data_IF_404520531793
#
_entry.id   IF_404520531793
#
_cell.length_a   1.000
_cell.length_b   1.000
_cell.length_c   1.000
_cell.angle_alpha   90.00
_cell.angle_beta   90.00
_cell.angle_gamma   90.00
#
_symmetry.space_group_name_H-M   'P 1'
#
loop_
_entity.id
_entity.type
_entity.pdbx_description
1 polymer ?
#
# COMPACT_ATOMS: atom_id res chain seq x y z
N UNK A 1 -24.73 55.34 -61.13
CA UNK A 1 -24.23 55.34 -59.39
C UNK A 1 -25.22 54.39 -59.15
N UNK A 2 -24.62 53.20 -58.84
CA UNK A 2 -24.87 51.71 -58.36
C UNK A 2 -24.11 51.45 -56.59
N UNK A 3 -25.03 51.37 -55.58
CA UNK A 3 -24.51 51.20 -54.90
C UNK A 3 -25.02 49.06 -54.67
N UNK A 4 -23.21 48.58 -54.53
CA UNK A 4 -23.80 46.90 -54.32
C UNK A 4 -23.91 47.31 -52.64
N UNK A 5 -25.03 46.47 -51.76
CA UNK A 5 -25.19 46.04 -50.74
C UNK A 5 -24.66 44.93 -50.62
N UNK A 6 -23.54 44.88 -49.53
CA UNK A 6 -22.88 43.64 -49.23
C UNK A 6 -23.68 42.96 -48.13
N UNK A 7 -24.48 41.55 -47.97
CA UNK A 7 -24.93 41.21 -46.89
C UNK A 7 -23.69 39.78 -46.60
N UNK A 8 -23.33 40.32 -45.26
CA UNK A 8 -22.94 39.26 -44.58
C UNK A 8 -23.55 38.08 -43.50
N UNK A 9 -23.73 37.00 -44.45
CA UNK A 9 -24.03 35.75 -43.28
C UNK A 9 -22.94 35.15 -42.46
N UNK A 10 -23.55 35.66 -41.10
CA UNK A 10 -22.13 34.57 -40.24
C UNK A 10 -23.27 33.50 -39.73
N UNK A 11 -22.29 32.64 -39.91
CA UNK A 11 -22.53 31.28 -39.91
C UNK A 11 -22.53 30.50 -38.68
N UNK A 12 -22.84 30.82 -37.17
CA UNK A 12 -23.00 30.83 -35.85
C UNK A 12 -23.13 28.99 -36.72
N UNK A 13 -21.77 28.15 -35.96
CA UNK A 13 -21.18 27.12 -35.75
C UNK A 13 -21.10 27.01 -33.63
N UNK A 14 -22.63 26.32 -33.82
CA UNK A 14 -23.00 25.45 -32.37
C UNK A 14 -21.96 23.99 -32.44
N UNK A 15 -20.75 24.48 -31.92
CA UNK A 15 -20.24 23.37 -31.72
C UNK A 15 -20.82 22.50 -30.06
N UNK A 16 -21.76 21.34 -30.86
CA UNK A 16 -22.04 20.09 -29.91
C UNK A 16 -21.05 19.57 -28.84
N UNK A 17 -20.44 19.97 -28.09
CA UNK A 17 -19.74 19.30 -27.29
C UNK A 17 -20.40 17.66 -26.81
N UNK A 18 -20.60 17.23 -27.70
CA UNK A 18 -20.80 15.49 -27.11
C UNK A 18 -19.82 15.06 -26.30
N UNK A 19 -20.18 15.38 -24.89
CA UNK A 19 -20.04 15.06 -23.86
C UNK A 19 -19.67 13.57 -23.99
N UNK A 20 -18.42 12.90 -23.96
CA UNK A 20 -17.49 11.53 -23.87
C UNK A 20 -18.32 11.07 -22.96
N UNK A 21 -19.05 9.71 -22.30
CA UNK A 21 -20.18 8.99 -21.72
C UNK A 21 -18.82 9.11 -20.75
N UNK A 22 -18.39 9.60 -19.33
CA UNK A 22 -17.36 9.02 -18.83
C UNK A 22 -17.11 7.31 -18.42
N UNK A 23 -16.41 6.64 -19.08
CA UNK A 23 -16.18 5.63 -18.54
C UNK A 23 -16.43 5.22 -17.02
N UNK A 24 -17.49 4.44 -16.93
CA UNK A 24 -17.93 3.70 -15.56
C UNK A 24 -16.65 3.41 -14.87
N UNK A 25 -15.80 3.66 -13.73
CA UNK A 25 -15.11 3.26 -13.14
C UNK A 25 -15.16 1.86 -12.80
N UNK A 26 -13.99 1.01 -12.34
CA UNK A 26 -14.38 -0.49 -12.41
C UNK A 26 -14.99 -0.65 -11.41
N UNK A 27 -15.58 -1.50 -11.11
CA UNK A 27 -16.16 -2.11 -9.86
C UNK A 27 -14.94 -2.62 -8.92
N UNK A 28 -15.10 -2.47 -7.36
CA UNK A 28 -14.10 -3.50 -6.68
C UNK A 28 -15.31 -3.88 -5.72
N UNK A 29 -14.40 -4.91 -4.80
CA UNK A 29 -15.40 -5.55 -3.77
C UNK A 29 -13.74 -5.56 -2.33
N UNK A 30 -14.13 -5.30 -1.29
CA UNK A 30 -13.43 -5.70 -0.23
C UNK A 30 -12.98 -6.98 -0.20
N UNK A 31 -12.43 -7.34 0.34
CA UNK A 31 -10.88 -6.82 0.94
C UNK A 31 -10.12 -6.64 -0.15
N UNK A 32 -9.22 -4.98 -0.13
CA UNK A 32 -8.28 -5.03 -1.39
C UNK A 32 -6.84 -5.52 -0.70
N UNK A 33 -6.59 -6.07 0.50
CA UNK A 33 -5.74 -7.13 0.86
C UNK A 33 -6.51 -8.05 1.71
N UNK A 34 -6.41 -9.29 1.54
CA UNK A 34 -6.85 -10.74 2.10
C UNK A 34 -6.38 -11.16 3.45
N UNK A 35 -4.88 -10.84 3.53
CA UNK A 35 -4.32 -11.08 4.63
C UNK A 35 -3.44 -10.44 4.85
N UNK A 36 -2.89 -10.30 6.00
CA UNK A 36 -1.66 -8.90 6.85
C UNK A 36 -2.07 -7.44 6.23
N UNK A 37 -3.32 -7.50 6.25
CA UNK A 37 -3.91 -6.28 5.86
C UNK A 37 -4.39 -5.15 7.02
N UNK A 38 -3.31 -4.98 8.18
CA UNK A 38 -3.42 -4.49 8.92
C UNK A 38 -2.76 -3.46 8.77
N UNK A 39 -3.20 -1.97 9.49
CA UNK A 39 -2.73 -0.74 9.49
C UNK A 39 -2.53 -0.18 7.80
N UNK A 40 -3.31 -0.24 6.84
CA UNK A 40 -3.39 -0.08 5.64
C UNK A 40 -3.34 1.68 5.71
N UNK A 41 -2.04 1.97 4.82
CA UNK A 41 -2.74 3.57 4.60
C UNK A 41 -2.27 2.63 2.72
N UNK A 42 -3.02 4.16 2.25
CA UNK A 42 -2.89 4.01 0.39
C UNK A 42 -2.67 5.84 0.10
N UNK A 43 -1.75 5.96 -0.72
CA UNK A 43 -1.56 6.82 -1.39
C UNK A 43 -1.87 6.65 -2.92
N UNK A 44 -2.47 7.98 -3.70
CA UNK A 44 -2.34 8.15 -5.11
C UNK A 44 -1.38 8.81 -5.80
N UNK A 45 -0.73 8.20 -6.66
CA UNK A 45 0.38 9.16 -7.26
C UNK A 45 0.48 8.71 -8.81
N UNK A 46 0.78 9.33 -9.28
CA UNK A 46 1.17 9.47 -11.02
C UNK A 46 0.34 8.29 -11.49
N UNK A 47 -1.01 8.58 -11.63
CA UNK A 47 -1.79 7.26 -12.31
C UNK A 47 -2.20 5.66 -11.18
N UNK A 48 -1.30 6.21 -10.30
CA UNK A 48 -1.29 4.64 -9.43
C UNK A 48 -1.56 4.79 -7.87
N UNK A 49 -2.38 3.46 -7.67
CA UNK A 49 -2.33 3.33 -6.17
C UNK A 49 -1.11 2.94 -5.06
N UNK A 50 -0.68 2.96 -4.06
CA UNK A 50 0.42 2.36 -3.46
C UNK A 50 -0.26 2.27 -2.17
N UNK A 51 -0.08 0.88 -1.45
CA UNK A 51 -0.43 0.36 -0.78
C UNK A 51 0.42 -0.47 0.56
N UNK A 52 0.32 0.18 1.86
CA UNK A 52 1.25 -0.52 2.33
C UNK A 52 0.44 -1.12 4.11
N UNK A 53 1.15 -2.03 4.31
CA UNK A 53 0.60 -2.32 5.40
C UNK A 53 0.91 -3.12 6.37
N UNK A 54 0.81 -2.83 7.80
CA UNK A 54 1.68 -4.12 8.82
C UNK A 54 2.36 -5.35 8.10
N UNK A 55 3.56 -5.53 7.96
CA UNK A 55 4.35 -6.53 8.07
C UNK A 55 4.46 -7.87 9.32
N UNK A 56 4.56 -7.61 10.17
CA UNK A 56 5.28 -8.14 11.64
C UNK A 56 6.38 -9.36 11.50
N UNK A 57 6.96 -8.48 9.99
CA UNK A 57 8.42 -9.01 9.60
C UNK A 57 9.27 -8.17 9.65
N UNK A 58 10.53 -8.28 9.19
CA UNK A 58 11.61 -7.26 9.16
C UNK A 58 11.29 -6.75 7.66
N UNK A 59 10.55 -6.83 6.78
CA UNK A 59 10.55 -6.05 5.92
C UNK A 59 8.97 -4.92 5.73
N UNK A 60 9.42 -3.82 4.63
CA UNK A 60 8.16 -3.20 4.31
C UNK A 60 8.01 -3.84 2.69
N UNK A 61 6.49 -3.50 2.19
CA UNK A 61 6.36 -4.15 0.51
C UNK A 61 5.16 -2.84 0.88
N UNK A 62 5.05 -2.85 -0.56
CA UNK A 62 4.30 -2.15 -1.27
C UNK A 62 3.69 -2.54 -2.74
N UNK A 63 2.59 -2.64 -2.68
CA UNK A 63 1.20 -3.09 -3.46
C UNK A 63 0.91 -1.47 -4.62
N UNK A 64 1.31 -2.00 -5.64
CA UNK A 64 1.38 -0.73 -6.91
C UNK A 64 0.30 -1.26 -7.78
N UNK A 65 -1.09 -0.47 -8.09
CA UNK A 65 -2.11 -0.76 -8.86
C UNK A 65 -2.63 0.62 -9.56
N UNK A 66 -3.09 0.66 -10.98
CA UNK A 66 -3.78 1.63 -11.52
C UNK A 66 -5.32 1.91 -10.84
N UNK A 67 -5.96 0.43 -10.18
CA UNK A 67 -6.88 0.53 -9.91
C UNK A 67 -7.12 0.23 -8.26
N UNK A 68 -8.09 0.80 -7.58
CA UNK A 68 -7.99 0.29 -6.47
C UNK A 68 -8.11 -1.12 -6.29
N UNK A 69 -9.46 -2.11 -7.06
CA UNK A 69 -9.65 -3.26 -7.35
C UNK A 69 -8.03 -4.08 -7.45
N UNK A 70 -7.83 -3.23 -8.25
CA UNK A 70 -6.21 -4.50 -8.52
C UNK A 70 -4.91 -4.36 -7.30
N UNK A 71 -5.42 -3.37 -6.65
CA UNK A 71 -4.75 -3.60 -5.52
C UNK A 71 -4.77 -5.30 -4.62
N UNK A 72 -5.99 -5.83 -4.72
CA UNK A 72 -6.11 -7.11 -4.27
C UNK A 72 -5.60 -8.51 -4.71
N UNK A 73 -4.92 -8.02 -5.66
CA UNK A 73 -4.16 -8.81 -6.46
C UNK A 73 -2.90 -8.55 -6.99
N UNK A 74 -2.28 -7.26 -6.74
CA UNK A 74 -0.97 -6.75 -7.01
C UNK A 74 0.25 -7.45 -6.39
N UNK A 75 1.24 -7.36 -7.17
CA UNK A 75 2.37 -8.20 -6.33
C UNK A 75 3.01 -7.18 -5.17
N UNK A 76 3.03 -8.03 -4.10
CA UNK A 76 3.80 -7.47 -2.67
C UNK A 76 5.29 -7.16 -3.00
N UNK A 77 5.68 -6.01 -3.28
CA UNK A 77 7.32 -5.20 -3.78
C UNK A 77 7.50 -4.75 -2.09
N UNK A 78 8.84 -5.56 -2.09
CA UNK A 78 9.54 -5.45 -1.18
C UNK A 78 10.59 -3.72 -1.32
N UNK A 79 10.05 -3.13 -0.31
CA UNK A 79 11.20 -1.68 -0.62
C UNK A 79 12.10 -1.20 0.28
N UNK A 80 12.07 -1.92 1.78
CA UNK A 80 12.98 -1.36 2.69
C UNK A 80 12.90 -3.21 3.33
N UNK A 81 13.92 -3.63 3.94
CA UNK A 81 14.00 -4.32 5.18
C UNK A 81 15.03 -3.98 6.41
N UNK A 82 14.92 -4.46 7.28
CA UNK A 82 15.21 -4.25 8.58
C UNK A 82 17.12 -4.52 8.07
N UNK A 83 17.54 -3.28 8.88
CA UNK A 83 19.06 -2.91 8.72
C UNK A 83 20.21 -2.79 10.05
N UNK A 84 19.30 -2.76 10.81
CA UNK A 84 20.08 -2.71 12.18
C UNK A 84 19.29 -3.24 13.27
N UNK A 85 19.95 -4.20 14.19
CA UNK A 85 19.41 -4.80 15.15
C UNK A 85 18.28 -4.19 16.45
N UNK A 86 18.69 -3.06 16.19
CA UNK A 86 17.60 -1.79 17.00
C UNK A 86 16.06 -1.79 16.76
N UNK A 87 15.97 -2.05 14.86
CA UNK A 87 14.88 -1.51 14.03
C UNK A 87 14.90 -2.81 12.71
N UNK A 88 14.58 -4.25 13.18
CA UNK A 88 15.18 -5.02 12.25
C UNK A 88 13.73 -5.03 11.74
N UNK A 89 12.92 -5.61 13.48
CA UNK A 89 11.82 -6.73 12.96
C UNK A 89 10.61 -5.75 13.80
N UNK A 90 9.51 -6.94 13.70
CA UNK A 90 7.89 -6.10 13.72
C UNK A 90 7.83 -5.39 13.48
N UNK A 91 7.44 -4.80 12.05
CA UNK A 91 7.57 -3.25 11.46
C UNK A 91 5.94 -3.60 11.35
N UNK A 92 5.42 -2.64 11.90
CA UNK A 92 4.17 -1.79 11.91
C UNK A 92 3.51 -0.80 11.45
N UNK A 93 2.34 -0.27 11.21
CA UNK A 93 2.13 0.90 10.72
C UNK A 93 2.87 1.66 9.90
N UNK A 94 3.53 0.89 8.15
CA UNK A 94 3.73 1.77 6.92
C UNK A 94 3.14 2.78 7.17
N UNK A 95 3.48 4.33 6.44
CA UNK A 95 2.98 5.39 6.06
C UNK A 95 4.11 6.34 4.89
N UNK A 96 3.07 6.15 3.55
CA UNK A 96 3.85 7.28 2.58
C UNK A 96 3.55 8.32 2.47
N UNK A 97 4.32 9.29 3.24
CA UNK A 97 4.20 10.90 2.85
C UNK A 97 4.68 11.03 1.64
N UNK A 98 4.37 12.29 0.58
CA UNK A 98 5.13 13.40 -0.26
C UNK A 98 5.39 14.58 0.34
N UNK A 99 6.36 14.79 0.54
CA UNK A 99 6.89 16.40 1.37
C UNK A 99 7.77 16.47 0.19
N UNK A 100 8.45 17.75 -0.21
CA UNK A 100 9.23 18.47 -0.89
C UNK A 100 9.54 17.66 -1.95
N UNK A 101 8.84 17.08 -2.76
CA UNK A 101 9.30 16.22 -3.85
C UNK A 101 9.76 14.65 -4.13
N UNK A 102 9.79 14.06 -2.45
CA UNK A 102 10.49 13.15 -2.14
C UNK A 102 9.41 12.03 -1.27
N UNK A 103 9.18 11.18 -0.86
CA UNK A 103 8.34 10.39 -0.17
C UNK A 103 9.09 9.73 1.17
N UNK A 104 8.41 10.02 2.52
CA UNK A 104 8.96 9.39 3.79
C UNK A 104 8.05 8.48 3.90
N UNK A 105 8.44 7.55 4.31
CA UNK A 105 8.15 6.28 4.66
C UNK A 105 8.56 6.60 6.20
N UNK A 106 7.24 6.25 6.96
CA UNK A 106 7.13 6.41 8.44
C UNK A 106 6.86 5.11 8.95
N UNK A 107 7.20 4.68 10.04
CA UNK A 107 7.67 3.00 10.28
C UNK A 107 7.51 2.83 12.00
N UNK A 108 6.99 1.83 12.27
CA UNK A 108 7.62 1.01 13.61
C UNK A 108 8.20 -0.07 13.32
N UNK A 109 8.94 0.39 14.23
CA UNK A 109 9.96 -1.06 14.70
C UNK A 109 10.63 -1.41 15.51
N UNK A 110 11.26 -2.75 16.17
CA UNK A 110 11.54 -3.17 17.29
C UNK A 110 12.79 -4.31 17.20
N UNK A 111 13.46 -4.51 17.99
CA UNK A 111 14.59 -5.88 18.23
C UNK A 111 13.85 -6.98 18.09
N UNK A 112 14.77 -8.06 17.39
CA UNK A 112 14.18 -9.09 17.04
C UNK A 112 14.71 -9.85 19.13
N UNK A 113 13.37 -10.15 19.85
CA UNK A 113 13.75 -10.55 21.26
C UNK A 113 12.02 -11.27 21.12
N UNK A 114 12.19 -11.45 22.28
CA UNK A 114 10.95 -12.31 22.68
C UNK A 114 9.42 -11.60 23.27
N UNK A 115 10.22 -10.50 24.19
CA UNK A 115 9.24 -9.66 24.41
C UNK A 115 9.95 -8.52 23.54
N UNK A 116 9.11 -8.03 22.26
CA UNK A 116 9.91 -7.12 21.23
C UNK A 116 9.08 -5.63 21.39
N UNK A 117 7.52 -5.94 22.10
CA UNK A 117 6.62 -4.80 22.21
C UNK A 117 7.01 -3.98 22.93
N UNK A 118 7.96 -3.63 24.02
CA UNK A 118 8.65 -2.09 24.66
C UNK A 118 9.81 -1.63 23.77
N UNK A 119 10.11 -2.37 22.56
CA UNK A 119 11.40 -1.99 21.84
C UNK A 119 10.68 -1.72 21.00
N UNK A 120 9.77 -1.32 20.36
CA UNK A 120 9.28 -0.59 18.84
C UNK A 120 9.13 0.91 19.06
N UNK A 121 9.56 1.80 18.28
CA UNK A 121 10.04 3.13 18.06
C UNK A 121 9.63 3.39 16.77
N UNK A 122 9.39 4.72 16.48
CA UNK A 122 9.09 5.36 15.24
C UNK A 122 10.34 5.94 14.72
N UNK A 123 10.34 5.33 13.13
CA UNK A 123 11.42 5.56 12.37
C UNK A 123 10.97 5.76 11.00
N UNK A 124 11.87 6.56 9.91
CA UNK A 124 11.57 7.39 9.41
C UNK A 124 12.58 6.83 7.90
N UNK A 125 12.55 6.55 6.88
CA UNK A 125 12.82 6.61 5.73
C UNK A 125 13.12 7.98 4.54
N UNK A 126 13.80 8.22 3.66
CA UNK A 126 13.52 8.98 2.82
C UNK A 126 14.19 8.23 1.28
N UNK A 127 12.86 8.33 0.63
CA UNK A 127 13.22 7.96 -1.11
C UNK A 127 14.25 8.72 -1.86
N UNK A 128 15.22 8.05 -3.09
CA UNK A 128 16.24 9.04 -3.64
C UNK A 128 15.91 9.81 -4.52
N UNK A 129 14.10 9.88 -4.81
CA UNK A 129 13.81 11.01 -5.61
C UNK A 129 11.99 10.59 -5.22
N UNK A 130 11.40 11.09 -6.37
CA UNK A 130 9.59 11.23 -6.51
C UNK A 130 8.97 9.53 -6.96
N UNK A 131 9.85 8.42 -6.78
CA UNK A 131 8.78 7.18 -7.25
C UNK A 131 8.76 6.31 -5.69
N UNK A 132 7.72 6.29 -5.27
CA UNK A 132 7.30 5.55 -4.22
C UNK A 132 7.76 4.55 -4.01
N UNK A 133 8.26 4.12 -4.81
CA UNK A 133 8.81 2.52 -5.01
C UNK A 133 10.44 2.45 -4.53
N UNK A 134 10.73 3.56 -4.12
CA UNK A 134 12.42 3.52 -3.37
C UNK A 134 13.24 4.46 -4.78
N UNK A 135 14.66 3.71 -4.61
CA UNK A 135 14.89 3.45 -3.11
C UNK A 135 15.13 3.84 -2.10
N UNK A 136 14.88 3.64 -0.71
CA UNK A 136 14.78 4.20 0.01
C UNK A 136 16.22 4.02 0.82
N UNK A 137 16.41 5.17 1.86
CA UNK A 137 17.11 5.72 2.69
C UNK A 137 17.15 5.95 4.19
N UNK A 138 17.50 5.33 5.27
CA UNK A 138 16.96 5.32 6.88
C UNK A 138 17.78 6.58 7.02
N UNK A 139 16.89 7.56 7.82
CA UNK A 139 17.35 8.49 7.94
C UNK A 139 17.03 9.14 9.45
N UNK A 140 16.47 8.47 9.87
CA UNK A 140 16.35 8.47 11.67
C UNK A 140 15.07 7.83 12.30
N UNK A 141 15.55 7.88 13.73
CA UNK A 141 14.61 7.41 14.65
C UNK A 141 14.33 8.69 15.23
N UNK A 142 12.90 8.65 15.68
CA UNK A 142 12.43 9.75 16.16
C UNK A 142 11.93 10.16 17.66
N UNK A 143 11.95 8.93 18.48
CA UNK A 143 11.63 9.04 19.86
C UNK A 143 12.72 8.19 20.23
N UNK A 144 13.02 8.22 21.79
CA UNK A 144 13.47 7.80 22.68
C UNK A 144 12.70 7.01 23.37
N UNK A 145 11.55 7.40 23.84
CA UNK A 145 10.97 6.13 24.37
C UNK A 145 9.62 5.24 23.29
N UNK A 146 9.31 4.37 23.82
CA UNK A 146 7.88 3.44 23.33
C UNK A 146 6.85 4.49 22.36
N UNK A 147 6.82 4.34 21.04
CA UNK A 147 5.62 4.91 20.64
C UNK A 147 5.09 4.05 19.23
N UNK A 148 3.74 4.03 18.65
CA UNK A 148 3.00 3.39 17.81
C UNK A 148 2.23 4.23 16.46
N UNK A 149 2.31 3.88 15.48
CA UNK A 149 1.76 4.78 14.19
C UNK A 149 2.02 5.84 14.38
N UNK A 150 3.14 6.36 13.63
CA UNK A 150 3.77 7.54 13.52
C UNK A 150 2.69 7.97 12.37
N UNK A 151 2.25 9.47 12.07
CA UNK A 151 1.47 10.08 11.07
C UNK A 151 2.02 11.38 10.55
N UNK A 152 2.03 11.99 9.65
CA UNK A 152 2.89 13.22 9.27
C UNK A 152 1.57 14.40 8.58
N UNK A 153 1.42 15.38 9.01
CA UNK A 153 0.71 16.50 8.51
C UNK A 153 1.29 17.79 8.86
N UNK A 154 0.77 18.56 7.74
CA UNK A 154 1.49 20.41 7.81
C UNK A 154 0.50 20.65 8.07
N UNK A 155 0.20 21.39 9.37
CA UNK A 155 -0.90 22.11 9.88
C UNK A 155 -0.79 23.71 9.94
N UNK A 156 -1.37 24.26 9.02
CA UNK A 156 -0.68 26.13 8.87
C UNK A 156 0.13 26.69 8.66
N UNK A 157 0.43 25.83 7.84
CA UNK A 157 2.20 25.66 7.45
C UNK A 157 3.60 25.22 8.31
N UNK A 158 3.45 24.43 9.42
CA UNK A 158 4.31 23.62 10.57
C UNK A 158 3.75 21.98 10.16
N UNK A 159 5.19 21.27 10.05
CA UNK A 159 4.73 20.04 10.18
C UNK A 159 4.96 19.27 11.61
N UNK A 160 3.94 18.66 11.83
CA UNK A 160 3.72 17.73 13.09
C UNK A 160 3.92 16.64 12.76
N UNK A 161 4.62 15.76 14.04
CA UNK A 161 4.38 14.36 13.77
C UNK A 161 2.87 13.97 14.87
N UNK A 162 2.00 12.91 14.56
CA UNK A 162 1.65 12.30 15.47
C UNK A 162 1.56 10.84 15.90
N UNK A 163 1.37 10.22 17.03
CA UNK A 163 1.36 9.12 17.02
C UNK A 163 0.72 8.59 18.88
N UNK A 164 0.94 7.75 18.71
CA UNK A 164 0.49 6.97 20.35
C UNK A 164 1.48 6.43 20.67
N UNK A 165 1.59 7.04 21.99
CA UNK A 165 2.85 6.43 23.18
C UNK A 165 1.75 6.75 24.76
N UNK A 166 2.53 5.42 25.73
CA UNK A 166 2.45 5.10 26.50
C UNK A 166 2.51 6.23 27.82
N UNK A 167 1.04 6.66 28.56
CA UNK A 167 1.63 7.47 30.26
C UNK A 167 -0.12 7.51 30.78
N UNK A 168 0.86 7.27 31.65
CA UNK A 168 -0.49 7.33 33.01
C UNK A 168 -1.45 5.84 33.11
N UNK A 169 -1.19 5.11 32.77
CA UNK A 169 -1.41 3.64 32.64
C UNK A 169 -2.35 3.26 30.92
N UNK A 170 -2.44 4.40 30.62
CA UNK A 170 -2.93 4.77 29.24
C UNK A 170 -2.62 4.77 27.86
N UNK A 171 -3.31 4.19 27.01
CA UNK A 171 -2.11 4.33 25.46
C UNK A 171 -2.94 5.73 24.57
N UNK A 172 -2.00 7.08 24.62
CA UNK A 172 -2.91 8.12 24.52
C UNK A 172 -2.03 8.69 22.90
N UNK A 173 -3.05 9.59 22.47
CA UNK A 173 -2.29 10.25 21.62
C UNK A 173 -1.55 11.53 21.50
N UNK A 174 -0.26 11.46 20.99
CA UNK A 174 0.86 12.58 21.31
C UNK A 174 1.28 13.31 20.15
N UNK A 175 1.36 14.29 20.04
CA UNK A 175 2.10 15.07 18.99
C UNK A 175 3.27 15.87 19.38
N UNK A 176 4.00 16.14 17.87
CA UNK A 176 5.43 16.76 18.26
C UNK A 176 5.62 18.23 17.09
N UNK A 177 6.21 19.10 17.14
CA UNK A 177 6.61 19.86 16.03
C UNK A 177 7.84 19.13 15.18
N UNK A 178 7.80 19.28 14.19
CA UNK A 178 8.88 19.14 13.44
C UNK A 178 9.63 20.14 12.23
N UNK A 179 10.78 20.25 12.32
CA UNK A 179 11.39 21.37 11.73
C UNK A 179 11.69 20.38 10.53
N UNK A 180 11.83 19.48 9.78
CA UNK A 180 12.00 18.67 8.87
C UNK A 180 11.24 17.06 8.63
N UNK A 181 10.74 16.50 7.76
CA UNK A 181 10.57 15.59 7.46
C UNK A 181 11.09 14.03 8.75
N UNK A 182 11.94 14.31 8.86
CA UNK A 182 12.84 13.57 10.09
C UNK A 182 13.39 14.07 11.26
N UNK A 183 13.16 15.24 11.79
CA UNK A 183 13.99 15.79 13.22
C UNK A 183 12.90 16.86 13.73
N UNK A 184 12.56 15.69 14.95
CA UNK A 184 11.96 17.03 15.84
C UNK A 184 12.33 17.96 15.70
N UNK A 185 11.59 18.82 16.49
CA UNK A 185 11.72 20.50 16.83
C UNK A 185 11.19 20.78 18.23
N UNK A 186 10.29 19.34 18.82
CA UNK A 186 9.80 19.53 19.88
C UNK A 186 9.93 18.10 20.94
N UNK A 187 9.69 18.43 22.08
CA UNK A 187 9.36 17.12 23.03
C UNK A 187 8.02 16.73 22.36
N UNK A 188 7.12 15.49 22.49
CA UNK A 188 5.80 14.91 22.65
C UNK A 188 5.09 15.53 23.63
N UNK A 189 4.06 16.55 23.34
CA UNK A 189 3.28 16.58 24.04
C UNK A 189 1.44 15.47 23.64
N UNK A 190 0.76 15.20 25.17
CA UNK A 190 -0.45 14.72 24.60
C UNK A 190 -1.65 15.27 24.63
N UNK A 191 -1.95 14.85 23.26
CA UNK A 191 -3.42 15.59 22.22
C UNK A 191 -4.10 15.12 22.76
N UNK A 192 -4.52 13.68 23.53
CA UNK A 192 -5.91 13.02 23.39
C UNK A 192 -5.48 11.58 24.66
N UNK A 193 -6.64 11.43 25.61
CA UNK A 193 -6.46 10.19 26.00
C UNK A 193 -7.81 9.85 26.34
N UNK A 194 -7.53 7.80 26.72
CA UNK A 194 -9.20 7.37 26.43
C UNK A 194 -10.11 8.35 27.63
N UNK A 195 -10.72 8.82 27.24
CA UNK A 195 -12.03 9.22 27.75
C UNK A 195 -13.46 8.56 28.40
N UNK A 196 -13.87 8.17 27.50
CA UNK A 196 -15.50 8.09 26.88
C UNK A 196 -14.97 6.32 27.32
N UNK A 197 -16.14 5.33 27.67
CA UNK A 197 -16.38 4.39 27.95
C UNK A 197 -16.06 3.13 26.65
N UNK A 198 -16.32 3.85 25.61
CA UNK A 198 -16.19 3.06 24.08
C UNK A 198 -14.91 2.89 23.64
N UNK A 199 -13.71 4.07 24.40
CA UNK A 199 -12.23 4.17 24.26
C UNK A 199 -11.44 2.78 25.18
N UNK A 200 -12.42 2.48 26.32
CA UNK A 200 -11.75 1.91 27.19
C UNK A 200 -11.69 0.39 27.65
N UNK A 201 -12.37 -0.09 26.78
CA UNK A 201 -12.02 -1.46 26.06
C UNK A 201 -10.64 -1.77 25.76
N UNK A 202 -9.68 -1.72 27.05
CA UNK A 202 -8.25 -1.88 26.52
C UNK A 202 -7.37 -0.68 27.37
N UNK A 203 -8.25 0.32 26.92
CA UNK A 203 -7.65 1.93 27.67
C UNK A 203 -7.00 2.36 26.54
N UNK A 204 -7.16 1.93 24.93
CA UNK A 204 -6.22 2.81 24.05
C UNK A 204 -6.73 4.14 22.83
N UNK A 205 -5.93 4.90 23.12
CA UNK A 205 -6.11 5.66 21.67
C UNK A 205 -4.80 5.60 20.92
N UNK A 206 -4.97 5.22 19.83
CA UNK A 206 -4.13 5.03 18.65
C UNK A 206 -4.46 5.14 17.03
N UNK A 207 -3.69 4.84 15.84
CA UNK A 207 -4.04 5.26 15.00
C UNK A 207 -4.36 6.49 14.12
N UNK A 208 -3.79 7.48 14.71
CA UNK A 208 -4.12 8.71 14.52
C UNK A 208 -3.85 9.57 13.33
N UNK A 209 -4.79 9.80 12.58
CA UNK A 209 -4.74 9.95 11.35
C UNK A 209 -5.16 11.99 10.74
N UNK A 210 -4.96 12.48 10.06
CA UNK A 210 -5.26 14.24 10.10
C UNK A 210 -5.78 14.30 8.61
N UNK A 211 -7.64 14.45 8.60
CA UNK A 211 -8.29 14.90 7.83
C UNK A 211 -8.10 16.13 7.87
N UNK A 212 -8.12 17.27 6.77
CA UNK A 212 -8.03 18.76 6.51
C UNK A 212 -9.34 19.14 5.13
N UNK A 213 -10.21 19.61 5.29
CA UNK A 213 -11.14 20.38 4.44
C UNK A 213 -11.64 21.51 4.64
N UNK A 214 -11.40 22.55 3.74
CA UNK A 214 -12.19 24.33 4.01
C UNK A 214 -11.78 24.84 5.03
N UNK A 215 -10.25 25.05 5.35
CA UNK A 215 -9.90 25.30 6.49
C UNK A 215 -9.92 25.24 8.01
N UNK A 216 -10.70 23.38 7.98
CA UNK A 216 -10.77 22.61 9.08
C UNK A 216 -9.92 21.23 9.12
N UNK A 217 -9.39 20.84 10.56
CA UNK A 217 -8.64 20.10 10.90
C UNK A 217 -9.33 18.98 11.73
N UNK A 218 -9.22 17.78 11.17
CA UNK A 218 -9.89 16.66 12.26
C UNK A 218 -8.39 15.40 12.51
N UNK A 219 -8.46 15.06 13.41
CA UNK A 219 -7.59 14.26 14.02
C UNK A 219 -9.03 12.63 13.68
N UNK A 220 -8.67 11.95 13.61
CA UNK A 220 -9.06 10.72 13.18
C UNK A 220 -8.47 9.56 13.98
N UNK A 221 -8.93 8.78 15.19
CA UNK A 221 -8.40 7.74 15.65
C UNK A 221 -8.99 6.43 15.89
N UNK A 222 -8.26 5.62 16.52
CA UNK A 222 -8.82 4.20 16.98
C UNK A 222 -9.05 4.30 18.55
N UNK A 223 -10.33 4.04 19.12
CA UNK A 223 -10.45 3.73 20.38
C UNK A 223 -10.70 2.68 20.93
N UNK A 224 -10.43 2.24 21.78
CA UNK A 224 -10.33 0.40 22.62
C UNK A 224 -8.88 -0.56 22.18
N UNK A 225 -8.92 -1.57 22.22
CA UNK A 225 -7.87 -2.29 22.03
C UNK A 225 -8.40 -3.19 20.76
N UNK A 226 -7.06 -3.26 19.55
CA UNK A 226 -7.22 -3.96 18.31
C UNK A 226 -7.45 -5.34 18.53
N UNK A 227 -7.44 -5.75 19.78
CA UNK A 227 -7.68 -7.41 20.09
C UNK A 227 -8.94 -7.72 20.43
N UNK A 228 -9.99 -6.64 20.55
CA UNK A 228 -11.54 -6.68 20.71
C UNK A 228 -12.20 -6.11 19.58
N UNK A 229 -13.67 -7.20 19.44
CA UNK A 229 -14.33 -6.30 18.38
C UNK A 229 -14.87 -4.90 18.34
N UNK A 230 -14.62 -4.45 19.57
CA UNK A 230 -15.04 -3.11 20.22
C UNK A 230 -14.11 -2.38 19.70
N UNK A 231 -13.19 -2.01 18.87
CA UNK A 231 -11.84 -1.65 18.24
C UNK A 231 -12.96 -0.29 16.91
N UNK A 232 -12.23 0.73 17.28
CA UNK A 232 -13.56 1.72 16.05
C UNK A 232 -13.07 3.25 16.36
N UNK A 233 -13.47 4.00 15.58
CA UNK A 233 -12.94 5.29 15.37
C UNK A 233 -13.21 6.59 15.65
N UNK A 234 -12.61 7.05 16.60
CA UNK A 234 -13.10 8.74 17.08
C UNK A 234 -12.43 9.80 16.21
N UNK A 235 -12.85 10.53 16.86
CA UNK A 235 -12.79 12.27 16.05
C UNK A 235 -12.38 13.81 16.91
N UNK A 236 -11.29 14.14 16.86
CA UNK A 236 -11.00 15.06 17.24
C UNK A 236 -11.02 16.57 15.98
N UNK A 237 -11.91 17.52 16.67
CA UNK A 237 -11.62 18.69 15.97
C UNK A 237 -10.46 19.34 16.27
N UNK A 238 -9.64 20.01 15.77
CA UNK A 238 -9.04 21.34 15.89
C UNK A 238 -9.88 22.71 16.14
N UNK A 239 -9.88 23.09 17.23
CA UNK A 239 -10.82 24.34 17.50
C UNK A 239 -9.62 25.59 18.09
N UNK A 240 -8.25 25.22 18.76
CA UNK A 240 -7.91 26.12 19.15
C UNK A 240 -6.41 26.23 18.07
N UNK A 241 -5.72 27.49 18.59
CA UNK A 241 -4.54 27.62 17.40
C UNK A 241 -3.47 26.90 17.69
N UNK A 242 -2.99 25.92 18.65
CA UNK A 242 -2.02 24.79 19.21
C UNK A 242 -1.99 23.75 18.77
N UNK A 243 -1.85 22.63 18.15
CA UNK A 243 -1.77 21.45 18.12
C UNK A 243 -1.46 20.43 18.59
N UNK A 244 -0.03 21.09 19.53
CA UNK A 244 0.39 20.36 20.56
C UNK A 244 -0.49 21.00 21.72
N UNK A 245 -1.31 21.42 22.19
CA UNK A 245 -2.55 21.75 23.66
C UNK A 245 -3.15 20.79 23.21
N UNK A 246 -3.78 19.81 24.20
CA UNK A 246 -5.09 19.32 24.72
C UNK A 246 -6.20 20.04 24.63
N UNK A 247 -6.02 21.37 24.80
CA UNK A 247 -7.49 22.28 24.98
C UNK A 247 -7.97 22.56 23.56
N UNK A 248 -6.88 22.45 22.73
CA UNK A 248 -7.08 23.04 21.00
C UNK A 248 -7.95 21.46 20.65
N UNK A 249 -8.51 21.13 20.79
CA UNK A 249 -8.88 19.81 20.35
C UNK A 249 -10.40 19.21 21.23
N UNK A 250 -11.41 19.34 20.38
CA UNK A 250 -12.52 18.86 21.18
C UNK A 250 -12.80 17.73 20.25
N UNK A 251 -13.03 16.45 21.38
CA UNK A 251 -13.21 15.74 21.46
C UNK A 251 -14.67 14.91 20.53
N UNK A 252 -15.32 14.38 20.12
CA UNK A 252 -16.44 14.00 19.74
C UNK A 252 -16.80 12.90 20.61
N UNK A 253 -17.67 12.73 21.69
CA UNK A 253 -18.49 11.79 22.47
C UNK A 253 -18.32 10.80 21.78
N UNK A 254 -18.71 10.23 20.82
CA UNK A 254 -19.60 9.14 20.34
C UNK A 254 -18.54 8.45 19.18
N UNK A 255 -18.60 7.29 18.83
CA UNK A 255 -17.46 6.78 17.42
C UNK A 255 -18.23 7.30 16.75
N UNK A 256 -17.21 7.39 15.85
CA UNK A 256 -17.36 8.20 13.87
C UNK A 256 -17.56 6.75 12.74
N UNK A 257 -16.89 5.35 13.60
CA UNK A 257 -17.00 4.61 12.59
C UNK A 257 -16.93 3.74 13.31
N UNK A 258 -17.93 2.92 13.19
CA UNK A 258 -17.49 1.38 13.92
C UNK A 258 -18.21 -0.40 13.15
N UNK A 259 -18.23 -1.22 14.34
CA UNK A 259 -18.38 -2.63 13.47
C UNK A 259 -19.83 -2.60 13.22
N UNK A 260 -20.12 -3.68 12.00
CA UNK A 260 -21.37 -3.79 11.61
C UNK A 260 -22.00 -4.93 11.46
N UNK A 261 -22.31 -6.10 13.02
CA UNK A 261 -22.48 -7.08 12.86
C UNK A 261 -23.61 -7.58 11.82
N UNK A 262 -24.36 -6.56 11.55
CA UNK A 262 -25.14 -7.76 10.05
C UNK A 262 -24.45 -7.56 8.95
N UNK A 263 -23.41 -7.12 9.07
CA UNK A 263 -22.26 -6.99 7.38
C UNK A 263 -21.09 -7.97 7.74
N UNK A 264 -20.73 -8.36 8.76
CA UNK A 264 -19.63 -9.37 9.26
C UNK A 264 -18.59 -8.55 9.60
N UNK A 265 -18.73 -7.46 9.85
CA UNK A 265 -17.87 -6.36 10.40
C UNK A 265 -17.22 -6.31 11.56
N UNK A 266 -15.88 -6.63 12.24
CA UNK A 266 -15.54 -6.18 13.71
C UNK A 266 -14.45 -5.35 14.03
N UNK A 267 -13.80 -4.41 14.75
CA UNK A 267 -13.21 -4.17 14.80
C UNK A 267 -12.55 -3.18 13.64
N UNK A 268 -13.32 -2.18 13.13
CA UNK A 268 -12.75 -1.48 11.97
C UNK A 268 -12.27 0.12 12.93
N UNK A 269 -10.72 -0.19 11.70
CA UNK A 269 -10.26 0.83 12.27
C UNK A 269 -8.91 0.85 11.96
N UNK A 270 -7.52 1.68 12.54
CA UNK A 270 -6.73 2.15 11.77
C UNK A 270 -6.58 2.43 10.60
N UNK A 271 -7.33 3.71 10.07
CA UNK A 271 -7.27 4.40 8.90
C UNK A 271 -6.66 5.36 8.22
N UNK A 272 -6.49 5.48 7.03
CA UNK A 272 -5.96 6.24 5.96
C UNK A 272 -7.13 6.94 5.50
N UNK A 273 -6.65 8.14 4.57
CA UNK A 273 -7.46 8.80 3.41
C UNK A 273 -6.46 8.93 2.41
N UNK A 274 -7.39 9.03 0.92
CA UNK A 274 -7.33 9.20 -0.20
C UNK A 274 -8.44 9.82 -0.71
N UNK A 275 -7.94 10.36 -2.22
CA UNK A 275 -8.86 10.91 -2.88
C UNK A 275 -8.98 10.37 -4.43
N UNK A 276 -10.65 9.86 -4.95
CA UNK A 276 -10.08 9.67 -6.55
C UNK A 276 -9.27 10.36 -6.99
N UNK A 277 -8.88 9.58 -8.33
CA UNK A 277 -8.13 10.03 -9.34
C UNK A 277 -8.49 11.40 -10.19
N UNK A 278 -9.40 12.08 -10.16
CA UNK A 278 -9.89 13.21 -10.70
C UNK A 278 -10.15 14.16 -9.39
N UNK A 279 -10.07 13.36 -7.70
CA UNK A 279 -10.51 14.30 -7.11
C UNK A 279 -11.17 14.96 -6.42
N UNK A 280 -12.20 13.83 -6.87
CA UNK A 280 -13.83 14.41 -6.82
C UNK A 280 -14.36 13.54 -5.90
N UNK A 281 -14.13 13.26 -5.69
CA UNK A 281 -14.35 11.69 -4.24
C UNK A 281 -13.07 11.15 -2.93
N UNK A 282 -13.83 11.36 -1.82
CA UNK A 282 -12.83 10.99 -0.57
C UNK A 282 -12.99 9.59 -0.09
N UNK A 283 -11.87 8.95 0.12
CA UNK A 283 -12.09 7.84 0.33
C UNK A 283 -11.49 7.36 1.76
N UNK A 284 -11.58 6.46 2.37
CA UNK A 284 -11.11 6.00 3.82
C UNK A 284 -10.96 4.62 3.37
N UNK A 285 -9.57 4.56 3.47
CA UNK A 285 -8.52 2.82 4.22
C UNK A 285 -8.69 2.16 5.50
N UNK A 286 -9.34 1.58 6.06
CA UNK A 286 -9.15 0.51 7.14
C UNK A 286 -8.74 -0.65 7.25
N UNK A 287 -8.39 -1.13 8.41
CA UNK A 287 -8.37 -3.06 8.82
C UNK A 287 -9.61 -3.21 9.24
N UNK A 288 -10.16 -4.21 9.37
CA UNK A 288 -10.98 -4.71 9.98
C UNK A 288 -10.91 -6.87 10.09
N UNK A 289 -11.76 -7.14 11.12
CA UNK A 289 -11.98 -8.60 11.26
C UNK A 289 -13.35 -9.18 10.47
N UNK A 290 -13.47 -10.08 10.46
CA UNK A 290 -14.51 -11.08 9.85
C UNK A 290 -14.95 -11.72 10.59
N UNK A 291 -14.46 -12.02 11.60
CA UNK A 291 -14.76 -12.59 13.46
C UNK A 291 -14.80 -11.29 14.53
N UNK A 292 -16.03 -11.90 15.37
CA UNK A 292 -15.94 -10.94 16.54
C UNK A 292 -14.93 -11.54 17.66
N UNK A 293 -14.48 -12.71 17.31
CA UNK A 293 -13.66 -13.76 17.83
C UNK A 293 -11.95 -13.18 17.71
N UNK A 294 -11.83 -12.30 16.05
CA UNK A 294 -10.76 -12.23 15.84
C UNK A 294 -9.86 -10.96 16.49
N UNK A 295 -8.14 -11.44 16.52
CA UNK A 295 -8.01 -10.09 16.97
C UNK A 295 -6.90 -9.10 16.61
N UNK A 296 -5.85 -9.14 17.03
CA UNK A 296 -4.52 -7.82 16.41
C UNK A 296 -3.76 -8.61 15.61
N UNK A 297 -4.06 -9.90 15.02
CA UNK A 297 -3.45 -10.92 14.63
C UNK A 297 -3.40 -10.52 12.61
N UNK A 298 -2.64 -11.74 12.51
CA UNK A 298 -2.35 -11.95 10.64
C UNK A 298 -3.59 -11.65 9.95
N UNK A 299 -4.94 -12.56 10.28
CA UNK A 299 -6.32 -12.49 9.80
C UNK A 299 -7.31 -10.98 9.55
N UNK A 300 -6.52 -10.08 10.15
CA UNK A 300 -7.38 -8.63 9.64
C UNK A 300 -7.05 -8.31 7.70
N UNK A 301 -8.22 -7.55 7.42
CA UNK A 301 -8.45 -6.96 5.99
C UNK A 301 -8.32 -5.84 5.81
N UNK A 302 -7.80 -5.25 4.55
CA UNK A 302 -7.50 -4.34 4.53
C UNK A 302 -8.99 -4.06 3.62
N UNK A 303 -9.38 -2.74 3.60
CA UNK A 303 -10.84 -2.62 2.84
C UNK A 303 -10.79 -0.76 2.70
N UNK A 304 -11.63 -0.50 1.85
CA UNK A 304 -11.62 0.94 1.71
C UNK A 304 -13.00 1.06 1.51
N UNK A 305 -13.94 2.32 1.22
CA UNK A 305 -14.99 2.79 1.36
C UNK A 305 -15.08 4.50 0.43
N UNK A 306 -15.75 4.64 -0.21
CA UNK A 306 -16.26 6.26 -0.19
C UNK A 306 -17.02 6.73 1.23
N UNK A 307 -16.45 8.03 1.53
CA UNK A 307 -17.14 8.78 2.58
C UNK A 307 -17.36 9.98 2.00
N UNK A 308 -18.17 10.85 2.83
CA UNK A 308 -19.34 12.13 2.87
C UNK A 308 -18.52 13.01 3.59
N UNK A 309 -19.38 14.19 3.61
CA UNK A 309 -19.32 15.56 4.55
C UNK A 309 -20.64 15.57 5.18
N UNK A 310 -20.50 15.55 6.60
CA UNK A 310 -22.00 16.85 6.80
C UNK A 310 -22.94 17.93 6.44
N UNK A 311 -23.83 18.40 6.27
CA UNK A 311 -23.67 19.47 6.57
C UNK A 311 -23.03 20.76 7.29
N UNK A 312 -23.02 20.27 8.69
CA UNK A 312 -22.00 20.98 9.33
C UNK A 312 -20.42 20.82 9.14
N UNK A 313 -20.08 19.92 8.25
CA UNK A 313 -18.51 20.31 7.02
C UNK A 313 -17.46 19.15 8.39
N UNK A 314 -18.43 17.61 8.92
CA UNK A 314 -17.94 16.61 9.72
C UNK A 314 -17.30 16.15 8.77
N UNK A 315 -16.59 14.76 8.29
CA UNK A 315 -16.32 13.78 7.71
C UNK A 315 -17.53 12.85 8.47
N UNK A 316 -18.69 12.18 7.37
CA UNK A 316 -19.57 10.89 7.58
C UNK A 316 -18.92 9.93 6.95
N UNK A 317 -18.10 8.70 7.73
CA UNK A 317 -17.67 7.68 7.28
C UNK A 317 -18.98 6.28 6.35
N UNK A 318 -19.81 7.13 6.99
CA UNK A 318 -21.01 5.89 6.89
C UNK A 318 -21.01 4.64 7.72
N UNK A 319 -21.26 3.56 7.36
CA UNK A 319 -21.21 2.17 7.95
C UNK A 319 -20.46 1.44 6.90
N UNK A 320 -19.59 0.11 7.84
CA UNK A 320 -18.78 -0.16 7.02
C UNK A 320 -19.44 -1.74 6.00
N UNK A 321 -18.73 -1.69 5.06
CA UNK A 321 -19.57 -2.78 4.12
C UNK A 321 -18.99 -4.18 4.43
N UNK A 322 -19.72 -5.43 3.81
CA UNK A 322 -19.86 -6.94 3.44
C UNK A 322 -18.49 -6.82 2.76
N UNK A 323 -17.63 -8.15 3.21
CA UNK A 323 -16.64 -8.25 1.88
C UNK A 323 -17.60 -8.70 1.23
N UNK A 324 -17.04 -9.07 -0.20
CA UNK A 324 -17.52 -9.32 -1.65
C UNK A 324 -18.34 -8.45 -1.96
N UNK A 325 -18.92 -7.63 -0.83
CA UNK A 325 -20.07 -6.35 -1.58
C UNK A 325 -19.32 -5.83 -2.95
N UNK A 326 -19.99 -5.46 -4.27
CA UNK A 326 -19.28 -4.84 -5.12
C UNK A 326 -19.88 -3.66 -4.90
N UNK A 327 -19.26 -2.52 -5.03
CA UNK A 327 -19.28 -0.97 -5.24
C UNK A 327 -18.33 -0.47 -6.38
N UNK A 328 -18.94 0.71 -6.56
CA UNK A 328 -18.20 1.70 -7.93
C UNK A 328 -17.17 1.82 -7.18
N UNK A 329 -15.93 1.72 -8.13
CA UNK A 329 -14.23 2.09 -7.80
C UNK A 329 -14.19 3.63 -7.78
N UNK A 330 -13.37 4.05 -7.14
CA UNK A 330 -12.70 5.66 -7.44
C UNK A 330 -13.15 6.12 -8.72
N UNK A 331 -13.25 7.08 -8.22
CA UNK A 331 -13.86 8.19 -9.67
C UNK A 331 -12.57 8.74 -10.53
N UNK A 332 -12.80 8.66 -11.96
CA UNK A 332 -11.58 8.66 -12.64
C UNK A 332 -10.13 7.39 -12.76
N UNK A 333 -10.49 6.46 -12.42
CA UNK A 333 -9.98 4.87 -12.43
C UNK A 333 -10.21 4.57 -14.10
N UNK A 334 -9.34 3.83 -14.54
CA UNK A 334 -9.14 2.94 -15.58
C UNK A 334 -10.16 2.08 -15.58
N UNK A 335 -11.22 1.57 -16.64
CA UNK A 335 -12.71 0.44 -16.47
C UNK A 335 -11.85 -0.64 -16.21
N UNK A 336 -10.87 -1.51 -16.17
CA UNK A 336 -10.45 -2.72 -15.70
C UNK A 336 -9.28 -2.61 -15.23
N UNK A 337 -8.98 -3.45 -13.76
CA UNK A 337 -7.89 -3.79 -13.15
C UNK A 337 -6.98 -4.95 -14.04
N UNK A 338 -5.89 -4.48 -14.38
CA UNK A 338 -5.27 -5.74 -14.92
C UNK A 338 -4.77 -6.74 -13.95
N UNK A 339 -5.09 -8.41 -14.58
CA UNK A 339 -5.21 -9.00 -13.81
C UNK A 339 -3.27 -10.19 -14.33
N UNK A 340 -3.12 -9.83 -15.22
CA UNK A 340 -1.64 -9.99 -15.59
C UNK A 340 -0.92 -9.72 -15.77
N UNK A 341 0.38 -9.71 -16.22
CA UNK A 341 1.51 -9.08 -16.14
C UNK A 341 2.62 -9.56 -17.40
N UNK A 342 2.87 -9.12 -18.33
CA UNK A 342 4.26 -9.06 -19.29
C UNK A 342 5.18 -9.16 -18.52
N UNK A 343 6.55 -9.62 -18.14
CA UNK A 343 7.76 -9.32 -17.20
C UNK A 343 8.50 -9.31 -18.12
N UNK A 344 9.37 -8.26 -17.89
CA UNK A 344 10.16 -7.71 -18.76
C UNK A 344 12.09 -7.77 -18.42
N UNK A 345 13.05 -8.11 -18.96
CA UNK A 345 14.44 -7.93 -18.59
C UNK A 345 14.89 -6.53 -18.66
N UNK A 346 15.92 -6.02 -17.51
CA UNK A 346 16.06 -4.67 -17.96
C UNK A 346 17.05 -4.40 -18.99
N UNK A 347 17.54 -5.35 -19.40
CA UNK A 347 18.99 -5.89 -20.03
C UNK A 347 18.60 -5.79 -21.86
N UNK A 348 17.72 -6.29 -21.77
CA UNK A 348 16.80 -6.74 -23.29
C UNK A 348 16.10 -6.03 -23.85
N UNK A 349 15.04 -5.87 -22.69
CA UNK A 349 13.36 -5.05 -22.67
C UNK A 349 13.04 -6.70 -23.65
N UNK A 350 13.42 -7.78 -23.22
CA UNK A 350 12.46 -9.30 -23.50
C UNK A 350 11.36 -9.48 -22.64
N UNK A 351 10.38 -10.33 -23.17
CA UNK A 351 9.82 -11.15 -22.13
C UNK A 351 10.17 -11.83 -21.38
N UNK A 352 9.54 -12.58 -20.39
CA UNK A 352 9.60 -13.95 -19.63
C UNK A 352 8.66 -14.96 -20.26
N UNK A 353 9.16 -16.07 -21.14
CA UNK A 353 8.79 -16.89 -22.37
C UNK A 353 8.85 -18.25 -21.88
N UNK A 354 7.42 -18.69 -22.11
CA UNK A 354 7.75 -20.29 -21.91
C UNK A 354 7.97 -20.76 -23.35
N UNK A 355 9.12 -21.40 -23.20
CA UNK A 355 9.42 -21.90 -24.19
C UNK A 355 8.51 -22.49 -25.50
N UNK A 356 8.20 -22.05 -26.86
CA UNK A 356 7.76 -23.30 -27.86
C UNK A 356 6.15 -23.13 -27.04
N UNK A 357 5.70 -22.20 -26.08
CA UNK A 357 4.37 -22.16 -25.64
C UNK A 357 4.22 -23.33 -25.20
N UNK A 358 5.34 -24.07 -25.08
CA UNK A 358 5.15 -25.42 -24.40
C UNK A 358 4.46 -25.42 -23.02
N UNK A 359 2.80 -26.72 -23.13
CA UNK A 359 2.23 -27.25 -21.78
C UNK A 359 2.91 -28.71 -20.63
N UNK A 360 3.87 -28.93 -21.53
CA UNK A 360 4.73 -29.69 -20.37
C UNK A 360 5.14 -29.40 -18.86
N UNK A 361 5.43 -30.14 -18.08
CA UNK A 361 6.46 -30.33 -16.90
C UNK A 361 7.91 -29.86 -17.07
N UNK A 362 8.39 -29.04 -16.91
CA UNK A 362 10.20 -28.83 -16.86
C UNK A 362 10.23 -28.49 -18.35
N UNK A 363 9.14 -27.44 -19.29
CA UNK A 363 9.17 -26.60 -20.26
C UNK A 363 9.99 -25.16 -19.42
N UNK A 364 11.22 -25.12 -20.74
CA UNK A 364 12.30 -24.18 -20.26
C UNK A 364 11.15 -22.10 -19.97
N UNK A 365 12.12 -22.23 -19.17
CA UNK A 365 11.57 -20.72 -19.10
C UNK A 365 12.51 -19.69 -20.00
N UNK A 366 12.94 -18.71 -20.78
CA UNK A 366 14.06 -18.11 -21.30
C UNK A 366 13.36 -16.57 -21.41
N UNK A 367 13.71 -15.81 -22.21
CA UNK A 367 13.51 -14.53 -23.34
C UNK A 367 13.06 -14.57 -24.49
N UNK A 368 11.96 -14.07 -24.45
CA UNK A 368 11.81 -13.33 -25.80
C UNK A 368 11.20 -12.48 -26.30
N UNK A 369 11.29 -12.31 -27.74
CA UNK A 369 10.55 -10.74 -28.46
C UNK A 369 9.37 -10.80 -27.79
N UNK A 370 8.87 -9.58 -26.94
CA UNK A 370 7.41 -9.49 -26.54
C UNK A 370 6.56 -9.44 -27.62
N UNK A 371 5.63 -10.36 -27.81
CA UNK A 371 4.52 -10.69 -28.62
C UNK A 371 2.86 -10.58 -28.47
N UNK A 372 3.15 -10.33 -26.84
CA UNK A 372 1.69 -10.32 -26.31
C UNK A 372 1.26 -12.01 -26.01
N UNK A 373 1.74 -12.50 -26.78
CA UNK A 373 1.46 -14.19 -26.48
C UNK A 373 0.98 -14.53 -24.74
N UNK A 374 0.16 -15.56 -24.71
CA UNK A 374 -0.46 -16.32 -23.44
C UNK A 374 0.38 -16.96 -22.68
N UNK A 375 1.40 -17.51 -23.31
CA UNK A 375 2.88 -17.98 -22.62
C UNK A 375 4.30 -16.91 -21.98
N UNK A 376 3.71 -15.53 -22.60
CA UNK A 376 4.50 -14.25 -21.75
C UNK A 376 3.73 -13.76 -21.15
N UNK A 377 2.38 -14.28 -20.64
CA UNK A 377 1.30 -13.34 -19.64
C UNK A 377 1.69 -14.36 -18.49
N UNK A 378 1.45 -13.55 -17.42
CA UNK A 378 1.40 -14.51 -15.86
C UNK A 378 0.84 -13.61 -14.84
N UNK A 379 0.33 -14.51 -14.40
CA UNK A 379 -0.65 -13.97 -13.34
C UNK A 379 0.59 -14.51 -11.91
N UNK A 380 0.43 -13.28 -10.99
CA UNK A 380 0.85 -13.22 -9.91
C UNK A 380 -0.11 -13.22 -8.81
N UNK A 381 0.34 -14.18 -7.80
CA UNK A 381 -0.35 -14.85 -6.99
C UNK A 381 -0.01 -14.88 -5.35
N UNK A 382 -0.58 -13.85 -4.69
CA UNK A 382 -0.10 -13.72 -3.24
C UNK A 382 -0.21 -15.04 -2.51
N UNK A 383 0.77 -15.36 -1.68
CA UNK A 383 0.79 -16.82 -0.88
C UNK A 383 0.47 -16.15 0.46
N UNK A 384 0.16 -15.09 0.61
CA UNK A 384 0.04 -14.60 2.36
C UNK A 384 1.32 -14.69 2.83
N UNK A 385 2.61 -14.91 2.64
CA UNK A 385 3.94 -14.82 3.58
C UNK A 385 4.85 -13.82 2.76
N UNK A 386 4.38 -12.72 1.77
CA UNK A 386 5.11 -11.72 1.45
C UNK A 386 5.92 -12.41 -0.15
N UNK A 387 5.63 -13.57 -0.35
CA UNK A 387 5.92 -14.14 -1.49
C UNK A 387 4.64 -14.47 -2.40
N UNK A 388 4.78 -14.88 -3.54
CA UNK A 388 3.97 -15.16 -4.81
C UNK A 388 4.53 -16.11 -5.63
N UNK A 389 3.13 -16.66 -6.37
CA UNK A 389 3.68 -17.72 -7.46
C UNK A 389 3.13 -16.87 -8.65
N UNK A 390 3.73 -17.11 -9.34
CA UNK A 390 4.24 -16.83 -11.33
C UNK A 390 3.40 -18.04 -12.25
N UNK A 391 2.21 -17.23 -11.84
CA UNK A 391 1.30 -18.43 -12.84
C UNK A 391 1.08 -17.96 -14.83
N UNK A 392 1.77 -19.09 -15.14
CA UNK A 392 1.52 -19.00 -16.68
C UNK A 392 0.13 -19.31 -17.31
N UNK A 393 -0.43 -17.98 -18.30
CA UNK A 393 -1.60 -17.87 -18.22
C UNK A 393 -2.14 -18.70 -19.31
N UNK A 394 -0.71 -19.17 -20.53
CA UNK A 394 -1.00 -19.97 -21.41
C UNK A 394 -1.47 -21.73 -20.71
N UNK A 395 -1.04 -22.19 -19.63
CA UNK A 395 -0.36 -23.73 -19.41
C UNK A 395 -1.46 -23.62 -17.72
N UNK A 396 -1.32 -22.79 -16.87
CA UNK A 396 -2.06 -22.82 -15.66
C UNK A 396 -0.21 -22.68 -14.77
N UNK A 397 0.58 -23.20 -15.20
CA UNK A 397 1.76 -23.97 -14.78
C UNK A 397 2.24 -22.88 -13.92
N UNK A 398 3.38 -22.94 -12.98
CA UNK A 398 3.98 -22.10 -12.23
C UNK A 398 5.89 -21.91 -12.43
N UNK A 399 6.28 -20.72 -12.13
CA UNK A 399 7.61 -20.65 -12.50
C UNK A 399 8.18 -21.70 -11.34
N UNK A 400 9.07 -22.50 -11.44
CA UNK A 400 9.82 -23.47 -10.63
C UNK A 400 11.28 -23.59 -11.02
N UNK A 401 12.29 -23.42 -9.70
CA UNK A 401 13.42 -23.98 -9.84
C UNK A 401 13.32 -25.31 -9.64
N UNK A 402 14.20 -25.60 -11.22
CA UNK A 402 14.69 -26.76 -11.05
C UNK A 402 15.56 -27.66 -9.97
N UNK A 403 14.95 -28.58 -10.11
CA UNK A 403 15.18 -29.78 -8.60
C UNK A 403 15.28 -29.15 -7.46
N UNK A 404 14.34 -27.89 -7.09
CA UNK A 404 14.90 -27.05 -5.87
C UNK A 404 16.44 -26.67 -5.79
N UNK A 405 17.22 -26.92 -6.74
CA UNK A 405 18.35 -26.95 -6.77
C UNK A 405 18.65 -25.46 -6.24
N UNK A 406 19.76 -25.50 -5.23
CA UNK A 406 20.68 -24.00 -4.81
C UNK A 406 21.78 -23.67 -5.55
N UNK A 407 22.02 -24.51 -6.57
CA UNK A 407 23.33 -24.10 -7.31
C UNK A 407 23.01 -22.94 -8.48
N UNK A 408 23.98 -21.86 -8.73
CA UNK A 408 24.29 -20.62 -9.59
C UNK A 408 23.96 -21.80 -10.76
N UNK A 409 22.64 -21.15 -11.56
CA UNK A 409 22.96 -21.81 -13.03
C UNK A 409 21.88 -22.75 -13.11
N UNK A 410 21.58 -22.88 -12.13
CA UNK A 410 19.99 -24.18 -12.18
C UNK A 410 18.81 -23.31 -12.81
N UNK A 411 18.28 -23.61 -13.70
CA UNK A 411 17.16 -23.33 -14.96
C UNK A 411 16.11 -23.25 -14.17
N UNK A 412 15.27 -22.35 -14.37
CA UNK A 412 14.10 -21.98 -13.89
C UNK A 412 13.08 -22.38 -15.28
N UNK A 413 12.11 -22.77 -14.58
CA UNK A 413 11.63 -23.85 -15.88
C UNK A 413 9.82 -23.33 -15.41
N UNK A 414 8.85 -23.79 -16.13
CA UNK A 414 7.71 -24.00 -15.62
C UNK A 414 7.10 -25.40 -14.94
N UNK A 415 6.31 -25.74 -14.32
CA UNK A 415 5.79 -27.10 -13.41
C UNK A 415 4.52 -26.79 -12.99
N UNK A 416 3.61 -28.18 -12.57
CA UNK A 416 2.48 -27.97 -12.04
C UNK A 416 3.09 -27.61 -10.60
N UNK A 417 1.70 -26.76 -10.26
CA UNK A 417 1.67 -26.00 -8.19
C UNK A 417 2.27 -27.45 -7.67
N UNK A 418 3.17 -27.17 -6.88
CA UNK A 418 3.73 -28.57 -5.74
C UNK A 418 3.30 -27.63 -4.29
N UNK A 419 3.13 -26.41 -4.06
CA UNK A 419 3.40 -25.71 -3.08
C UNK A 419 4.35 -25.91 -2.29
N UNK A 420 5.61 -25.38 -2.81
CA UNK A 420 6.84 -25.46 -2.05
C UNK A 420 7.39 -24.38 -1.96
N UNK A 421 8.50 -23.83 -2.13
CA UNK A 421 8.88 -23.05 -1.77
C UNK A 421 9.94 -22.14 -2.99
N UNK A 422 10.63 -23.52 -3.69
CA UNK A 422 11.41 -23.72 -4.69
C UNK A 422 9.95 -22.88 -5.98
N UNK A 423 8.73 -23.11 -5.84
CA UNK A 423 7.97 -21.93 -6.35
C UNK A 423 7.33 -21.03 -6.15
N UNK A 424 7.70 -20.11 -4.61
CA UNK A 424 7.68 -19.44 -4.31
C UNK A 424 8.25 -17.94 -4.90
N UNK A 425 8.40 -16.66 -5.01
CA UNK A 425 9.10 -15.62 -5.40
C UNK A 425 8.53 -14.59 -4.62
N UNK A 426 9.95 -13.90 -4.21
CA UNK A 426 9.62 -12.19 -3.74
C UNK A 426 10.01 -11.72 -4.81
N UNK A 427 9.34 -9.73 -4.67
CA UNK A 427 9.80 -9.30 -5.60
C UNK A 427 10.78 -8.46 -5.02
N UNK A 428 11.35 -8.25 -5.25
CA UNK A 428 12.65 -6.96 -4.17
C UNK A 428 12.73 -5.66 -5.23
N UNK A 429 12.59 -4.15 -5.28
CA UNK A 429 12.53 -3.16 -5.51
C UNK A 429 14.10 -3.02 -5.71
N UNK A 430 14.15 -2.28 -7.03
CA UNK A 430 16.00 -1.96 -7.42
C UNK A 430 15.87 -0.45 -7.59
N UNK A 431 15.35 0.14 -8.73
CA UNK A 431 15.15 1.45 -9.03
C UNK A 431 14.41 1.38 -10.02
N UNK A 432 14.30 2.49 -10.43
CA UNK A 432 13.42 2.95 -11.58
C UNK A 432 11.99 1.95 -12.05
N UNK A 433 11.38 1.62 -11.10
CA UNK A 433 9.91 0.54 -11.07
C UNK A 433 10.73 -0.81 -11.93
N UNK A 434 11.97 -0.99 -11.69
CA UNK A 434 12.86 -2.76 -11.80
C UNK A 434 12.52 -3.31 -10.40
N UNK A 435 12.50 -4.56 -10.68
CA UNK A 435 12.62 -5.49 -9.22
C UNK A 435 13.20 -6.83 -9.47
N UNK A 436 13.77 -7.61 -8.41
CA UNK A 436 14.55 -8.33 -8.31
C UNK A 436 13.41 -9.58 -8.41
N UNK A 437 13.69 -10.64 -8.69
CA UNK A 437 12.59 -12.33 -9.04
C UNK A 437 13.55 -13.05 -7.74
N UNK A 438 13.07 -13.42 -7.08
CA UNK A 438 14.05 -13.51 -5.57
C UNK A 438 13.33 -14.65 -5.50
N UNK A 439 14.06 -16.50 -5.74
CA UNK A 439 13.64 -17.48 -5.48
C UNK A 439 13.90 -17.57 -3.52
N UNK A 440 12.39 -18.21 -2.93
CA UNK A 440 11.97 -18.06 -1.54
C UNK A 440 13.32 -19.10 -1.07
N UNK A 441 13.56 -20.38 -1.73
CA UNK A 441 14.29 -22.11 -1.09
C UNK A 441 15.59 -21.44 -1.06
N UNK A 442 16.10 -20.19 -2.21
CA UNK A 442 17.31 -20.69 -2.53
C UNK A 442 17.85 -19.25 -2.06
N UNK A 443 17.14 -17.91 -2.03
CA UNK A 443 17.43 -16.85 -1.70
C UNK A 443 17.79 -15.97 -3.41
N UNK A 444 18.23 -16.68 -4.29
CA UNK A 444 18.64 -15.94 -5.95
C UNK A 444 17.79 -15.43 -6.46
N UNK A 445 18.47 -14.92 -7.75
CA UNK A 445 17.20 -14.09 -8.62
C UNK A 445 17.42 -14.89 -9.40
N UNK A 446 16.20 -14.74 -10.38
CA UNK A 446 15.84 -14.73 -11.85
C UNK A 446 17.42 -13.85 -12.89
N UNK A 447 17.91 -14.95 -13.27
CA UNK A 447 19.18 -14.12 -14.26
C UNK A 447 18.96 -14.88 -15.66
N UNK A 448 19.38 -13.88 -16.20
CA UNK A 448 18.98 -14.03 -18.33
C UNK A 448 20.41 -14.69 -18.15
N UNK A 449 20.56 -15.68 -18.48
CA UNK A 449 22.08 -16.49 -19.08
C UNK A 449 23.23 -15.64 -19.34
N UNK A 450 24.47 -15.57 -19.05
CA UNK A 450 25.37 -14.69 -19.81
C UNK A 450 25.28 -13.15 -20.36
N UNK A 451 23.91 -12.52 -19.97
CA UNK A 451 23.26 -11.12 -20.38
C UNK A 451 22.99 -11.22 -21.64
N UNK A 452 22.70 -12.18 -21.92
CA UNK A 452 22.14 -12.30 -23.15
C UNK A 452 21.29 -11.78 -24.08
N UNK A 453 21.21 -10.98 -25.13
CA UNK A 453 20.25 -10.04 -25.75
C UNK A 453 19.47 -10.67 -26.80
N UNK A 454 19.34 -12.29 -26.87
CA UNK A 454 18.87 -13.07 -28.17
C UNK A 454 17.92 -13.71 -27.96
N UNK A 455 17.15 -13.63 -28.67
CA UNK A 455 15.47 -14.50 -28.35
C UNK A 455 16.28 -15.84 -27.85
N UNK A 456 15.48 -16.98 -26.95
CA UNK A 456 15.71 -17.91 -26.56
C UNK A 456 17.05 -17.83 -26.07
N UNK A 457 17.05 -16.90 -25.54
CA UNK A 457 18.31 -16.95 -24.30
C UNK A 457 17.67 -17.31 -22.97
N UNK A 458 18.52 -18.29 -22.19
CA UNK A 458 18.16 -18.86 -21.01
C UNK A 458 17.81 -18.21 -19.71
N UNK A 459 16.59 -18.57 -19.04
CA UNK A 459 16.16 -18.16 -17.77
C UNK A 459 17.12 -18.82 -16.49
N UNK A 460 17.50 -18.30 -15.97
CA UNK A 460 17.89 -19.35 -14.73
C UNK A 460 17.89 -18.59 -13.46
N UNK A 461 18.17 -19.25 -12.17
CA UNK A 461 18.89 -18.97 -11.33
C UNK A 461 20.06 -18.29 -10.71
N UNK A 462 20.50 -17.45 -10.00
CA UNK A 462 22.08 -16.81 -10.29
C UNK A 462 21.64 -15.88 -8.97
N UNK A 463 23.25 -16.47 -8.14
CA UNK A 463 23.13 -15.00 -7.08
C UNK A 463 23.56 -13.44 -7.48
N UNK A 464 22.94 -12.35 -6.24
CA UNK A 464 22.48 -11.40 -6.89
C UNK A 464 23.67 -10.78 -7.10
N UNK A 465 24.69 -10.43 -8.69
CA UNK A 465 25.29 -9.48 -8.81
C UNK A 465 25.42 -7.62 -9.36
N UNK A 466 24.04 -7.63 -8.63
CA UNK A 466 23.51 -5.77 -9.31
C UNK A 466 23.49 -5.19 -10.51
N UNK A 467 24.12 -6.26 -11.67
CA UNK A 467 23.87 -6.18 -12.86
C UNK A 467 21.92 -5.81 -13.85
N UNK A 468 21.66 -5.30 -15.26
CA UNK A 468 20.44 -5.19 -15.44
C UNK A 468 20.11 -6.61 -15.65
N UNK A 469 20.67 -7.74 -16.15
CA UNK A 469 20.52 -8.90 -16.65
C UNK A 469 19.17 -9.50 -15.19
N UNK A 470 20.06 -9.25 -13.90
CA UNK A 470 18.81 -9.56 -13.04
C UNK A 470 17.39 -8.92 -12.72
N UNK A 471 17.44 -7.85 -13.30
CA UNK A 471 16.52 -7.00 -12.99
C UNK A 471 14.98 -6.96 -14.18
N UNK A 472 13.77 -7.12 -13.64
CA UNK A 472 12.87 -7.31 -14.16
C UNK A 472 11.33 -6.30 -14.19
N UNK A 473 10.79 -5.73 -14.89
CA UNK A 473 10.01 -4.93 -15.18
C UNK A 473 8.40 -5.75 -14.69
N UNK A 474 7.98 -5.52 -14.04
CA UNK A 474 6.34 -6.00 -13.88
C UNK A 474 5.31 -5.29 -14.88
N UNK A 475 4.95 -5.41 -16.00
CA UNK A 475 4.13 -4.41 -16.78
C UNK A 475 2.65 -5.39 -16.90
N UNK A 476 1.90 -4.30 -16.63
CA UNK A 476 -0.09 -4.64 -16.65
C UNK A 476 -0.19 -4.91 -18.01
N UNK A 477 -0.79 -6.17 -18.00
CA UNK A 477 -1.20 -6.34 -19.11
C UNK A 477 -2.60 -7.54 -19.76
#
# INVERSE_FOLDING_TARGET
>A
MARRLLTLLAALLLALSLGQPSASAASFANPIKAQKGADPWISYHNGNYYLVTTSWTDVITIRKSTTLAGLATAPSVQVWKGDAASRCCNIWAPELHFINGRWYLYYVAGQNVSDYIPTQRTHVLESAGSDPMGPYTYRNQLNSAWMLDPTVATINGQLYLFGSASGGGTQNLVAARMSNPYTLASGFSTVSTPTYDWERNGTVNEGPEILQRGGRTFLIYSGSGCWTPDYKLGQLTLTGADPLSASSWTKKSTPVFQRNDSAGVYGPGHNGFFTSPDGTENWIVYHANDSASDGCDNGRTARAQKFTWNSDGTPDFGTPVRLGASAAGPSGEPSAAATTYTITNRNSGKCLDVAGSSSADGANVQQWTCSGGANQKWRIEDQGDDTSRLVNVATGKVLDTENCSSADGADLRQWSWLNNTCQRFRFIATDSDYVQIVNQATGKVADVANCGTADGADVRQWSWLGNTCQQWRLNPA
#
